data_IF_334038375226
#
_entry.id   IF_334038375226
#
_cell.length_a   1.000
_cell.length_b   1.000
_cell.length_c   1.000
_cell.angle_alpha   90.00
_cell.angle_beta   90.00
_cell.angle_gamma   90.00
#
_symmetry.space_group_name_H-M   'P 1'
#
loop_
_entity.id
_entity.type
_entity.pdbx_description
1 polymer ?
#
# COMPACT_ATOMS: atom_id res chain seq x y z
N UNK A 1 -31.65 -3.29 -17.77
CA UNK A 1 -31.52 -3.80 -16.67
C UNK A 1 -31.27 -5.39 -16.62
N UNK A 2 -30.33 -6.08 -16.02
CA UNK A 2 -30.16 -7.72 -16.05
C UNK A 2 -31.20 -8.31 -14.68
N UNK A 3 -32.10 -8.91 -15.25
CA UNK A 3 -32.48 -9.75 -13.91
C UNK A 3 -31.69 -10.36 -12.42
N UNK A 4 -32.32 -9.71 -11.42
CA UNK A 4 -31.60 -9.46 -9.91
C UNK A 4 -30.88 -10.81 -9.90
N UNK A 5 -31.03 -12.27 -9.97
CA UNK A 5 -30.73 -13.52 -9.90
C UNK A 5 -29.44 -13.68 -10.71
N UNK A 6 -29.42 -13.05 -12.47
CA UNK A 6 -28.67 -13.22 -13.05
C UNK A 6 -27.74 -12.24 -12.99
N UNK A 7 -27.52 -11.00 -12.21
CA UNK A 7 -26.84 -10.03 -11.54
C UNK A 7 -25.41 -10.77 -10.68
N UNK A 8 -26.27 -11.32 -9.80
CA UNK A 8 -26.13 -11.91 -8.61
C UNK A 8 -25.30 -13.28 -8.97
N UNK A 9 -25.59 -13.75 -10.05
CA UNK A 9 -24.21 -15.12 -11.15
C UNK A 9 -22.81 -14.49 -11.38
N UNK A 10 -23.33 -13.33 -11.94
CA UNK A 10 -22.37 -12.99 -13.02
C UNK A 10 -21.35 -12.11 -12.09
N UNK A 11 -21.77 -11.58 -10.73
CA UNK A 11 -20.82 -11.23 -9.93
C UNK A 11 -20.07 -12.29 -8.97
N UNK A 12 -20.62 -13.45 -8.69
CA UNK A 12 -20.01 -14.70 -8.20
C UNK A 12 -19.02 -15.17 -9.40
N UNK A 13 -19.46 -15.16 -11.02
CA UNK A 13 -18.49 -15.98 -11.46
C UNK A 13 -17.34 -14.92 -11.86
N UNK A 14 -17.45 -13.66 -11.51
CA UNK A 14 -16.41 -12.31 -11.65
C UNK A 14 -15.62 -12.95 -10.60
N UNK A 15 -16.01 -12.94 -9.84
CA UNK A 15 -15.23 -13.42 -8.42
C UNK A 15 -14.12 -13.99 -8.32
N UNK A 16 -15.11 -15.37 -8.62
CA UNK A 16 -14.79 -16.74 -8.86
C UNK A 16 -13.45 -16.80 -10.02
N UNK A 17 -13.40 -16.19 -11.20
CA UNK A 17 -12.19 -15.89 -12.11
C UNK A 17 -11.18 -15.12 -11.38
N UNK A 18 -11.83 -13.78 -10.78
CA UNK A 18 -10.32 -12.79 -10.22
C UNK A 18 -9.61 -13.59 -9.41
N UNK A 19 -10.06 -14.64 -8.31
CA UNK A 19 -9.11 -15.88 -7.72
C UNK A 19 -8.54 -16.37 -8.64
N UNK A 20 -9.00 -16.96 -9.52
CA UNK A 20 -8.00 -17.97 -10.32
C UNK A 20 -6.96 -17.23 -11.15
N UNK A 21 -7.20 -15.66 -11.46
CA UNK A 21 -6.10 -14.76 -11.95
C UNK A 21 -5.09 -14.49 -10.84
N UNK A 22 -5.34 -15.00 -9.86
CA UNK A 22 -4.65 -14.61 -8.14
C UNK A 22 -3.54 -15.66 -8.30
N UNK A 23 -4.58 -16.45 -8.25
CA UNK A 23 -3.45 -17.87 -8.92
C UNK A 23 -2.37 -18.28 -9.37
N UNK A 24 -3.30 -17.42 -10.84
CA UNK A 24 -2.04 -17.59 -11.62
C UNK A 24 -0.96 -16.33 -12.02
N UNK A 25 -1.48 -15.69 -10.92
CA UNK A 25 -0.61 -14.21 -10.72
C UNK A 25 -0.53 -13.18 -11.80
N UNK A 26 -1.76 -13.59 -12.30
CA UNK A 26 -2.75 -12.61 -13.35
C UNK A 26 -2.73 -11.12 -12.87
N UNK A 27 -2.23 -10.61 -11.83
CA UNK A 27 -2.90 -9.63 -11.14
C UNK A 27 -3.63 -8.54 -11.91
N UNK A 28 -3.15 -8.08 -13.36
CA UNK A 28 -3.89 -7.35 -14.08
C UNK A 28 -5.43 -7.62 -14.38
N UNK A 29 -5.47 -8.84 -14.80
CA UNK A 29 -6.94 -9.26 -14.98
C UNK A 29 -7.63 -9.16 -14.11
N UNK A 30 -7.13 -9.94 -12.60
CA UNK A 30 -7.52 -9.72 -11.55
C UNK A 30 -8.56 -8.65 -11.08
N UNK A 31 -7.17 -7.26 -11.05
CA UNK A 31 -7.80 -6.17 -11.04
C UNK A 31 -9.15 -5.42 -12.15
N UNK A 32 -8.91 -5.95 -13.68
CA UNK A 32 -9.78 -5.79 -14.08
C UNK A 32 -10.97 -6.15 -14.51
N UNK A 33 -11.62 -7.72 -13.41
CA UNK A 33 -12.20 -8.63 -12.82
C UNK A 33 -12.93 -7.80 -11.69
N UNK A 34 -12.14 -7.42 -10.57
CA UNK A 34 -12.88 -6.65 -9.62
C UNK A 34 -13.09 -5.31 -10.07
N UNK A 35 -12.35 -4.56 -11.08
CA UNK A 35 -13.49 -3.20 -11.47
C UNK A 35 -14.85 -3.42 -11.88
N UNK A 36 -15.32 -4.59 -12.58
CA UNK A 36 -16.51 -4.90 -13.07
C UNK A 36 -17.46 -5.32 -11.84
N UNK A 37 -17.11 -6.08 -11.02
CA UNK A 37 -17.53 -6.54 -9.44
C UNK A 37 -17.95 -5.00 -9.17
N UNK A 38 -17.02 -4.04 -8.97
CA UNK A 38 -17.55 -2.71 -8.50
C UNK A 38 -18.38 -1.78 -9.08
N UNK A 39 -18.61 -1.87 -10.41
CA UNK A 39 -19.55 -1.22 -11.19
C UNK A 39 -20.34 -2.13 -10.98
N UNK A 40 -20.79 -3.50 -10.46
CA UNK A 40 -22.53 -3.84 -10.09
C UNK A 40 -22.85 -3.59 -9.15
N UNK A 41 -21.80 -2.48 -8.30
CA UNK A 41 -22.49 -1.76 -7.65
C UNK A 41 -22.98 -2.53 -6.23
N UNK A 42 -23.29 -2.11 -4.92
CA UNK A 42 -23.44 -2.75 -3.51
C UNK A 42 -22.29 -2.67 -2.90
N UNK A 43 -22.09 -2.86 -1.60
CA UNK A 43 -20.86 -2.65 -0.66
C UNK A 43 -20.11 -3.75 -0.63
N UNK A 44 -18.94 -4.12 -1.08
CA UNK A 44 -18.00 -5.38 -0.99
C UNK A 44 -17.82 -5.40 0.02
N UNK A 45 -18.15 -7.08 0.08
CA UNK A 45 -17.96 -7.71 1.76
C UNK A 45 -16.38 -8.20 1.81
N UNK A 46 -16.37 -8.41 3.37
CA UNK A 46 -15.01 -8.46 3.67
C UNK A 46 -13.81 -9.47 2.76
N UNK A 47 -14.32 -10.65 2.23
CA UNK A 47 -13.74 -11.72 1.11
C UNK A 47 -13.11 -10.66 0.12
N UNK A 48 -13.94 -9.90 -0.88
CA UNK A 48 -14.11 -9.04 -1.80
C UNK A 48 -13.02 -7.71 -1.82
N UNK A 49 -13.46 -7.24 -0.54
CA UNK A 49 -12.38 -6.08 -0.09
C UNK A 49 -10.57 -6.74 0.30
N UNK A 50 -10.55 -7.63 0.85
CA UNK A 50 -9.58 -7.90 0.86
C UNK A 50 -8.78 -9.08 -0.52
N UNK A 51 -9.73 -9.42 -1.80
CA UNK A 51 -9.32 -9.76 -2.77
C UNK A 51 -9.12 -8.45 -3.41
N UNK A 52 -9.71 -7.46 -3.39
CA UNK A 52 -9.53 -6.36 -3.90
C UNK A 52 -8.10 -6.00 -3.41
N UNK A 53 -8.02 -5.68 -2.65
CA UNK A 53 -6.64 -4.96 -1.89
C UNK A 53 -5.55 -5.89 -2.17
N UNK A 54 -5.99 -7.40 -1.92
CA UNK A 54 -4.23 -7.76 -2.34
C UNK A 54 -4.28 -7.45 -3.52
N UNK A 55 -4.82 -7.67 -4.43
CA UNK A 55 -4.80 -7.53 -6.12
C UNK A 55 -4.44 -5.99 -6.58
N UNK A 56 -4.71 -5.16 -5.84
CA UNK A 56 -4.13 -3.30 -5.81
C UNK A 56 -2.84 -3.46 -5.36
N UNK A 57 -2.40 -4.25 -4.16
CA UNK A 57 -0.83 -4.49 -3.47
C UNK A 57 -0.70 -5.20 -4.53
N UNK A 58 -0.40 -6.10 -5.13
CA UNK A 58 0.36 -7.08 -6.17
C UNK A 58 0.59 -6.37 -7.68
N UNK A 59 -0.53 -5.56 -8.07
CA UNK A 59 -0.06 -4.62 -9.40
C UNK A 59 0.77 -3.67 -9.00
N UNK A 60 0.60 -2.83 -7.98
CA UNK A 60 1.50 -1.82 -7.48
C UNK A 60 3.05 -2.24 -7.51
N UNK A 61 2.99 -3.05 -6.66
CA UNK A 61 4.08 -3.62 -5.91
C UNK A 61 5.11 -3.99 -7.07
N UNK A 62 4.70 -4.71 -7.83
CA UNK A 62 5.34 -5.40 -8.84
C UNK A 62 5.62 -4.27 -9.83
N UNK A 63 5.12 -2.92 -10.23
CA UNK A 63 5.67 -2.20 -10.79
C UNK A 63 6.71 -0.93 -10.25
N UNK A 64 6.30 -0.81 -8.85
CA UNK A 64 7.03 -0.22 -7.99
C UNK A 64 8.76 -0.89 -8.43
N UNK A 65 8.38 -2.20 -8.08
CA UNK A 65 9.60 -3.36 -8.01
C UNK A 65 10.35 -2.72 -9.39
N UNK A 66 10.03 -2.63 -10.20
CA UNK A 66 10.54 -2.42 -12.27
C UNK A 66 11.29 -1.05 -11.66
N UNK A 67 10.44 -0.15 -11.15
CA UNK A 67 11.02 1.57 -11.42
C UNK A 67 12.14 1.99 -10.62
N UNK A 68 12.07 0.81 -8.98
CA UNK A 68 13.05 1.20 -8.34
C UNK A 68 14.37 0.49 -8.99
N UNK A 69 14.46 -0.53 -9.82
CA UNK A 69 15.70 -1.04 -10.39
C UNK A 69 15.91 -0.66 -11.82
N UNK A 70 14.97 0.52 -12.10
CA UNK A 70 15.66 0.94 -13.26
C UNK A 70 15.85 2.39 -13.51
N UNK A 71 15.60 2.97 -11.83
CA UNK A 71 15.69 4.08 -11.36
C UNK A 71 17.15 4.14 -10.76
N UNK A 72 17.73 2.61 -10.22
CA UNK A 72 19.07 2.64 -9.49
C UNK A 72 20.05 2.47 -10.58
N UNK A 73 19.44 1.45 -11.95
CA UNK A 73 20.35 1.55 -13.03
C UNK A 73 20.53 2.93 -13.49
N UNK A 74 20.00 3.97 -13.57
CA UNK A 74 20.04 5.51 -13.95
C UNK A 74 21.04 5.53 -13.25
N UNK A 75 20.81 5.64 -11.94
CA UNK A 75 21.81 6.79 -10.86
C UNK A 75 22.91 5.58 -10.98
N UNK A 76 23.49 4.79 -11.29
CA UNK A 76 24.79 4.24 -11.19
C UNK A 76 25.48 4.38 -12.88
N UNK A 77 24.47 4.97 -13.67
CA UNK A 77 25.03 5.21 -15.32
C UNK A 77 25.70 6.94 -14.99
N UNK A 78 25.26 7.47 -14.41
CA UNK A 78 25.67 9.07 -14.30
C UNK A 78 26.48 9.10 -14.57
N UNK A 79 27.30 9.69 -15.42
CA UNK A 79 28.69 10.32 -16.28
C UNK A 79 29.36 9.47 -16.86
N UNK A 80 28.30 8.53 -16.65
CA UNK A 80 28.26 7.48 -18.46
C UNK A 80 28.02 8.17 -20.00
N UNK A 81 27.92 6.94 -20.68
CA UNK A 81 27.32 7.57 -22.19
C UNK A 81 26.11 7.65 -22.03
N UNK A 82 25.79 9.22 -22.84
CA UNK A 82 24.92 9.85 -22.22
C UNK A 82 23.35 9.41 -22.99
N UNK A 83 23.85 8.57 -24.44
CA UNK A 83 22.60 8.13 -25.15
C UNK A 83 22.26 6.95 -24.49
N UNK A 84 22.91 6.08 -23.65
CA UNK A 84 22.74 5.18 -22.81
C UNK A 84 21.80 5.68 -21.74
N UNK A 85 22.23 6.92 -20.73
CA UNK A 85 21.25 7.57 -19.87
C UNK A 85 19.80 8.18 -20.64
N UNK A 86 19.62 8.62 -22.14
CA UNK A 86 18.28 9.14 -22.32
C UNK A 86 17.81 7.74 -22.28
N UNK A 87 18.38 6.57 -23.06
CA UNK A 87 17.61 5.45 -22.98
C UNK A 87 16.90 5.17 -21.88
N UNK A 88 17.59 4.81 -20.88
CA UNK A 88 17.13 4.29 -19.66
C UNK A 88 16.13 5.12 -18.99
N UNK A 89 16.33 6.82 -19.01
CA UNK A 89 15.10 7.29 -18.58
C UNK A 89 14.23 7.24 -19.24
N UNK A 90 13.83 6.89 -20.58
CA UNK A 90 12.90 7.03 -21.61
C UNK A 90 12.37 5.87 -21.00
N UNK A 91 12.80 4.76 -20.57
CA UNK A 91 11.77 3.83 -20.02
C UNK A 91 11.48 3.58 -18.85
N UNK A 92 12.59 4.73 -17.62
CA UNK A 92 11.73 4.63 -16.64
C UNK A 92 10.73 5.58 -16.37
N UNK A 93 10.32 6.67 -17.73
CA UNK A 93 9.13 7.73 -17.48
C UNK A 93 8.01 6.62 -18.06
N UNK A 94 8.01 5.41 -19.26
CA UNK A 94 7.38 4.97 -19.31
C UNK A 94 6.74 4.27 -18.06
N UNK A 95 7.41 3.49 -17.19
CA UNK A 95 6.87 2.88 -15.89
C UNK A 95 6.12 3.38 -15.12
N UNK A 96 6.82 4.88 -15.12
CA UNK A 96 6.19 5.85 -14.48
C UNK A 96 5.02 6.39 -14.56
N UNK A 97 4.88 6.30 -15.81
CA UNK A 97 2.97 6.63 -16.55
C UNK A 97 2.29 5.35 -16.39
N UNK A 98 2.63 4.23 -16.07
CA UNK A 98 1.93 3.15 -16.01
C UNK A 98 1.67 2.82 -14.53
N UNK A 99 2.36 3.15 -13.70
CA UNK A 99 2.36 3.72 -11.94
C UNK A 99 1.48 4.67 -12.01
N UNK A 100 1.53 5.60 -12.55
CA UNK A 100 0.55 7.07 -12.96
C UNK A 100 -1.02 6.57 -12.74
N UNK A 101 -1.11 5.96 -13.86
CA UNK A 101 -1.80 5.20 -14.46
C UNK A 101 -3.05 4.27 -13.72
N UNK A 102 -2.38 3.34 -12.86
CA UNK A 102 -2.86 2.31 -12.21
C UNK A 102 -3.21 3.27 -10.58
N UNK A 103 -2.16 4.27 -9.89
CA UNK A 103 -2.66 4.99 -9.01
C UNK A 103 -3.88 5.37 -9.02
N UNK A 104 -4.24 6.76 -9.90
CA UNK A 104 -5.02 7.44 -10.65
C UNK A 104 -6.45 6.43 -10.54
N UNK A 105 -6.55 5.41 -11.74
CA UNK A 105 -7.33 4.01 -11.49
C UNK A 105 -7.35 4.17 -10.48
N UNK A 106 -7.01 3.67 -9.32
CA UNK A 106 -7.40 3.00 -8.17
C UNK A 106 -7.83 4.04 -7.24
N UNK A 107 -7.56 5.50 -7.49
CA UNK A 107 -7.93 6.82 -6.50
C UNK A 107 -9.73 7.16 -6.77
N UNK A 108 -9.54 7.04 -8.27
CA UNK A 108 -10.85 7.37 -9.12
C UNK A 108 -11.91 6.22 -8.52
N UNK A 109 -11.39 5.23 -8.48
CA UNK A 109 -12.75 3.48 -7.42
C UNK A 109 -12.94 3.84 -6.45
N UNK A 110 -11.96 4.90 -5.52
CA UNK A 110 -12.49 5.24 -3.89
C UNK A 110 -12.86 5.94 -3.99
N UNK A 111 -12.93 6.74 -4.60
CA UNK A 111 -13.43 8.81 -4.47
C UNK A 111 -15.07 8.46 -5.32
N UNK A 112 -15.19 7.89 -6.41
CA UNK A 112 -16.36 7.83 -6.98
C UNK A 112 -17.35 5.95 -6.81
N UNK A 113 -16.57 4.78 -5.79
CA UNK A 113 -18.00 4.05 -5.90
C UNK A 113 -17.55 3.65 -4.42
N UNK A 114 -15.93 3.66 -3.86
CA UNK A 114 -15.86 2.58 -2.56
C UNK A 114 -16.42 3.17 -1.25
N UNK A 115 -15.52 4.45 -1.14
CA UNK A 115 -15.41 5.26 -0.30
C UNK A 115 -17.37 5.65 0.02
N UNK A 116 -18.28 6.21 -1.02
CA UNK A 116 -19.57 6.61 -0.69
C UNK A 116 -20.03 5.62 -0.43
N UNK A 117 -20.00 4.33 -0.41
CA UNK A 117 -20.81 2.95 -0.43
C UNK A 117 -20.39 2.09 0.87
N UNK A 118 -19.28 2.83 1.89
CA UNK A 118 -18.84 2.12 3.16
C UNK A 118 -19.79 2.23 4.02
N UNK A 119 -20.33 1.73 4.62
CA UNK A 119 -21.27 1.47 5.85
C UNK A 119 -20.93 1.47 7.10
N UNK A 120 -19.42 1.15 7.10
CA UNK A 120 -19.10 0.80 8.71
C UNK A 120 -17.83 1.75 8.94
N UNK A 121 -17.09 2.18 9.81
CA UNK A 121 -16.09 2.73 9.91
C UNK A 121 -15.38 1.73 9.51
N UNK A 122 -14.95 0.58 9.74
CA UNK A 122 -14.01 -0.66 9.35
C UNK A 122 -13.62 -0.03 7.75
N UNK A 123 -14.91 -0.79 7.14
CA UNK A 123 -14.71 -0.43 5.61
C UNK A 123 -14.66 0.78 5.09
N UNK A 124 -15.25 2.11 5.75
CA UNK A 124 -14.60 3.05 6.07
C UNK A 124 -12.86 3.59 5.61
N UNK A 125 -12.77 3.39 7.01
CA UNK A 125 -10.69 3.23 7.38
C UNK A 125 -9.62 2.42 6.16
N UNK A 126 -10.14 1.25 5.63
CA UNK A 126 -10.03 0.42 5.01
C UNK A 126 -9.70 1.40 3.63
N UNK A 127 -10.84 1.71 3.11
CA UNK A 127 -10.42 2.31 1.83
C UNK A 127 -9.77 3.87 1.89
N UNK A 128 -10.03 4.68 2.90
CA UNK A 128 -9.11 5.65 3.31
C UNK A 128 -7.86 5.36 3.57
N UNK A 129 -7.51 4.17 4.26
CA UNK A 129 -5.72 3.51 4.02
C UNK A 129 -5.84 2.94 2.87
N UNK A 130 -6.05 2.25 1.98
CA UNK A 130 -5.65 2.08 0.42
C UNK A 130 -5.51 3.42 -0.28
N UNK A 131 -6.64 4.65 -0.28
CA UNK A 131 -6.80 5.81 -0.41
C UNK A 131 -5.05 6.60 -0.21
N UNK A 132 -4.40 6.43 0.62
CA UNK A 132 -3.03 6.81 1.36
C UNK A 132 -2.36 6.33 0.63
N UNK A 133 -2.44 5.13 0.71
CA UNK A 133 -0.92 3.77 0.50
C UNK A 133 -1.18 4.22 -1.37
N UNK A 134 -2.16 4.34 -2.34
CA UNK A 134 -1.77 4.98 -2.98
C UNK A 134 -1.35 6.34 -3.42
N UNK A 135 -1.93 7.07 -2.75
CA UNK A 135 -1.13 8.59 -2.98
C UNK A 135 0.22 8.72 -2.48
N UNK A 136 0.61 8.18 -1.38
CA UNK A 136 2.03 7.41 -1.17
C UNK A 136 2.62 6.74 -1.96
N UNK A 137 2.40 6.17 -2.96
CA UNK A 137 3.02 5.75 -4.13
C UNK A 137 2.96 6.71 -5.10
N UNK A 138 2.19 7.54 -5.51
CA UNK A 138 2.44 8.21 -6.48
C UNK A 138 3.50 9.30 -5.91
N UNK A 139 3.68 9.73 -4.68
CA UNK A 139 4.26 10.92 -4.00
C UNK A 139 5.60 10.14 -3.77
N UNK A 140 6.18 9.05 -4.04
CA UNK A 140 7.44 8.19 -4.11
C UNK A 140 8.23 8.59 -5.29
N UNK A 141 7.50 8.33 -6.68
CA UNK A 141 8.27 8.57 -8.28
C UNK A 141 7.76 9.99 -8.59
N UNK A 142 6.65 10.92 -8.31
CA UNK A 142 6.56 11.94 -8.96
C UNK A 142 7.63 12.80 -8.04
N UNK A 143 8.13 13.99 -8.97
CA UNK A 143 8.14 15.45 -8.58
C UNK A 143 7.68 16.50 -8.55
N UNK A 144 8.28 17.65 -7.58
CA UNK A 144 7.59 18.94 -7.77
C UNK A 144 6.33 18.92 -7.28
N UNK A 145 5.66 19.96 -7.57
CA UNK A 145 4.54 20.45 -7.13
C UNK A 145 3.08 18.63 -7.43
N UNK A 146 3.72 17.69 -8.16
CA UNK A 146 2.99 16.58 -8.31
C UNK A 146 3.29 15.43 -7.04
N UNK A 147 4.32 15.56 -6.91
CA UNK A 147 5.11 15.17 -5.64
C UNK A 147 4.55 15.43 -4.14
N UNK A 148 4.49 17.18 -3.90
CA UNK A 148 3.68 17.65 -2.74
C UNK A 148 2.50 17.39 -2.92
N UNK A 149 1.75 17.65 -3.90
CA UNK A 149 -0.24 17.56 -3.80
C UNK A 149 -0.72 16.06 -3.53
N UNK A 150 0.91 14.89 -3.75
CA UNK A 150 0.16 13.75 -3.59
C UNK A 150 0.64 13.31 -1.66
N UNK A 151 1.46 13.84 -1.59
CA UNK A 151 2.14 14.16 -0.21
C UNK A 151 0.90 14.31 0.76
N UNK A 152 0.29 15.03 0.56
CA UNK A 152 -0.52 16.04 1.31
C UNK A 152 -1.74 15.08 0.97
N UNK A 153 -2.37 14.50 0.17
CA UNK A 153 -3.65 13.18 -0.03
C UNK A 153 -3.42 12.41 0.62
N UNK A 154 -1.97 12.10 0.29
CA UNK A 154 -1.56 10.52 1.20
C UNK A 154 -2.06 10.78 2.36
N UNK A 155 -1.28 11.74 3.27
CA UNK A 155 -1.36 12.72 4.77
C UNK A 155 -2.98 12.66 5.35
N UNK A 156 -3.68 13.29 4.50
CA UNK A 156 -4.99 13.61 4.87
C UNK A 156 -5.95 12.22 4.78
N UNK A 157 -5.66 11.21 4.07
CA UNK A 157 -6.19 10.07 3.70
C UNK A 157 -6.26 8.93 4.88
N UNK A 158 -4.53 9.28 5.28
CA UNK A 158 -4.71 8.53 6.70
C UNK A 158 -5.06 8.61 7.69
N UNK A 159 -4.85 10.15 8.02
CA UNK A 159 -5.29 10.98 9.33
C UNK A 159 -6.85 10.48 9.42
N UNK A 160 -7.24 10.60 8.27
CA UNK A 160 -9.20 10.72 8.25
C UNK A 160 -9.10 8.90 8.65
N UNK A 161 -8.30 8.15 8.29
CA UNK A 161 -8.54 6.56 8.39
C UNK A 161 -7.52 6.43 10.01
N UNK A 162 -6.97 7.20 10.70
CA UNK A 162 -5.88 7.01 12.10
C UNK A 162 -7.31 7.04 12.94
N UNK A 163 -8.07 8.61 12.62
CA UNK A 163 -9.17 8.62 13.23
C UNK A 163 -10.58 7.73 13.98
N UNK A 164 -10.69 7.14 12.69
CA UNK A 164 -12.02 6.21 12.68
C UNK A 164 -11.70 4.53 13.30
N UNK A 165 -9.72 4.27 13.08
CA UNK A 165 -10.11 2.93 14.16
C UNK A 165 -9.48 3.17 15.14
N UNK A 166 -8.49 4.85 15.44
CA UNK A 166 -8.77 4.64 17.03
C UNK A 166 -9.81 5.03 17.73
N UNK A 167 -11.10 5.27 17.05
CA UNK A 167 -12.44 5.27 17.82
C UNK A 167 -13.14 4.21 18.05
N UNK A 168 -13.29 3.10 16.89
CA UNK A 168 -14.09 1.89 16.63
C UNK A 168 -13.21 0.38 16.84
N UNK A 169 -11.68 0.45 16.78
CA UNK A 169 -11.05 -0.68 16.32
C UNK A 169 -10.06 -0.83 17.67
N UNK A 170 -9.99 -2.05 18.36
CA UNK A 170 -8.98 -1.93 19.26
C UNK A 170 -7.69 -2.44 18.73
N UNK A 171 -6.64 -2.32 19.76
CA UNK A 171 -4.96 -1.67 19.20
C UNK A 171 -5.02 -2.47 18.89
N UNK A 172 -5.34 -4.51 18.24
CA UNK A 172 -4.39 -5.54 18.25
C UNK A 172 -5.26 -5.34 17.42
N UNK A 173 -6.54 -4.70 16.56
CA UNK A 173 -6.92 -4.94 14.90
C UNK A 173 -5.54 -4.82 14.09
N UNK A 174 -5.63 -5.99 12.95
CA UNK A 174 -5.25 -5.89 12.03
C UNK A 174 -5.06 -4.57 11.15
N UNK A 175 -6.50 -4.20 10.53
CA UNK A 175 -6.42 -3.26 9.80
C UNK A 175 -6.11 -1.35 10.62
N UNK A 176 -5.76 -1.34 11.92
CA UNK A 176 -5.42 -0.51 12.69
C UNK A 176 -3.80 0.04 13.03
N UNK A 177 -3.14 -1.88 13.48
CA UNK A 177 -1.88 -2.18 13.19
C UNK A 177 -1.57 -2.25 11.80
N UNK A 178 -2.39 -2.18 10.57
CA UNK A 178 -1.47 -1.91 9.41
C UNK A 178 -1.28 -0.55 9.00
N UNK A 179 -2.52 0.13 9.42
CA UNK A 179 -2.33 1.77 8.84
C UNK A 179 -1.03 2.40 9.27
N UNK A 180 -0.60 2.21 11.14
CA UNK A 180 0.39 2.38 11.68
C UNK A 180 1.55 1.93 10.84
N UNK A 181 1.71 0.79 10.65
CA UNK A 181 2.62 0.51 9.95
C UNK A 181 2.92 1.10 8.10
N UNK A 182 1.73 1.43 7.72
CA UNK A 182 1.81 2.35 6.17
C UNK A 182 2.44 3.75 6.43
N UNK A 183 1.76 4.58 7.61
CA UNK A 183 1.93 5.87 7.99
C UNK A 183 3.37 6.15 8.61
N UNK A 184 3.51 5.14 9.66
CA UNK A 184 4.83 5.74 9.78
C UNK A 184 5.73 5.63 8.63
N UNK A 185 5.67 4.26 7.91
CA UNK A 185 6.71 4.68 6.58
C UNK A 185 6.72 5.72 5.52
N UNK A 186 5.66 6.43 5.69
CA UNK A 186 5.03 7.48 4.88
C UNK A 186 5.57 8.42 5.58
N UNK A 187 5.65 8.66 7.08
CA UNK A 187 6.52 9.59 7.82
C UNK A 187 8.06 9.65 7.64
N UNK A 188 8.10 8.20 7.33
CA UNK A 188 9.61 8.17 7.55
C UNK A 188 10.25 8.15 5.72
N UNK A 189 9.50 7.43 4.69
CA UNK A 189 9.85 7.96 3.39
C UNK A 189 9.97 8.99 2.64
N UNK A 190 8.80 9.63 2.88
CA UNK A 190 8.11 10.65 2.27
C UNK A 190 8.19 12.19 2.80
N UNK A 191 7.59 12.20 3.87
CA UNK A 191 7.90 13.54 4.73
C UNK A 191 9.14 13.49 5.25
N UNK A 192 10.22 12.55 5.29
CA UNK A 192 11.41 12.77 5.93
C UNK A 192 11.56 13.26 7.65
N UNK A 193 10.42 13.20 8.13
CA UNK A 193 10.19 13.28 9.44
C UNK A 193 10.13 11.98 10.32
N UNK A 194 11.34 11.40 10.65
CA UNK A 194 12.11 10.28 10.95
C UNK A 194 11.59 10.10 12.68
N UNK A 195 11.45 11.06 13.82
CA UNK A 195 10.71 10.83 14.69
C UNK A 195 9.98 10.91 14.79
N UNK A 196 8.67 11.20 14.31
CA UNK A 196 7.78 11.16 13.94
C UNK A 196 6.95 9.45 13.55
N UNK A 197 7.69 9.07 12.60
CA UNK A 197 7.54 7.74 11.97
C UNK A 197 7.90 6.45 13.16
N UNK A 198 8.99 6.76 13.91
CA UNK A 198 9.43 6.18 15.24
C UNK A 198 8.43 6.39 16.14
N UNK A 199 7.85 7.46 16.52
CA UNK A 199 7.01 7.72 17.70
C UNK A 199 5.78 7.15 17.27
N UNK A 200 5.19 6.89 15.99
CA UNK A 200 4.25 6.95 15.36
C UNK A 200 3.74 4.59 15.57
N UNK A 201 5.10 4.37 14.81
CA UNK A 201 5.10 2.74 15.10
C UNK A 201 5.64 2.50 16.22
N UNK A 202 6.10 3.19 17.50
CA UNK A 202 6.41 2.48 18.90
C UNK A 202 4.85 2.92 19.26
N UNK A 203 4.54 3.73 19.62
CA UNK A 203 3.16 4.45 20.20
C UNK A 203 2.23 2.79 19.62
N UNK A 204 2.10 2.86 18.23
CA UNK A 204 1.08 1.55 17.74
C UNK A 204 1.49 0.20 18.25
N UNK A 205 2.54 0.02 18.86
CA UNK A 205 3.66 -1.07 18.95
C UNK A 205 2.73 -1.72 20.22
N UNK A 206 3.38 -0.13 21.45
CA UNK A 206 3.35 -0.97 22.34
C UNK A 206 2.11 -0.72 23.15
N UNK A 207 1.03 -0.47 22.49
CA UNK A 207 -0.51 -0.32 22.69
C UNK A 207 -0.63 -1.87 22.44
N UNK A 208 -0.19 -2.09 21.12
CA UNK A 208 -1.00 -3.82 20.88
C UNK A 208 -0.28 -4.54 21.84
N UNK A 209 0.98 -4.21 22.13
CA UNK A 209 1.09 -5.45 23.29
C UNK A 209 0.64 -5.22 25.28
N UNK A 210 0.56 -3.99 25.16
CA UNK A 210 0.05 -4.05 26.29
C UNK A 210 -1.72 -5.10 26.18
N UNK A 211 -2.34 -4.78 25.08
CA UNK A 211 -3.67 -5.22 24.82
C UNK A 211 -3.59 -6.71 25.01
N UNK A 212 -2.63 -6.59 24.15
CA UNK A 212 -2.18 -8.90 24.27
C UNK A 212 -2.10 -9.53 25.35
N UNK A 213 -1.24 -8.54 26.44
CA UNK A 213 -1.02 -8.95 27.98
C UNK A 213 -2.14 -9.15 28.82
N UNK A 214 -2.80 -8.34 28.30
CA UNK A 214 -4.59 -8.36 29.13
C UNK A 214 -5.15 -9.38 28.42
N UNK A 215 -5.37 -9.61 27.37
CA UNK A 215 -5.98 -10.72 26.91
C UNK A 215 -6.20 -12.17 27.02
N UNK A 216 -6.76 -12.96 27.18
CA UNK A 216 -6.52 -14.25 27.43
C UNK A 216 -6.85 -15.73 26.33
N UNK A 217 -6.93 -14.83 25.13
CA UNK A 217 -7.38 -15.51 23.74
C UNK A 217 -6.14 -15.51 23.04
N UNK A 218 -5.42 -16.44 22.64
CA UNK A 218 -4.36 -16.02 20.98
C UNK A 218 -4.74 -15.11 20.10
N UNK A 219 -3.77 -14.38 20.04
CA UNK A 219 -3.69 -12.89 18.99
C UNK A 219 -3.66 -13.40 17.74
N UNK A 220 -4.61 -12.63 16.74
CA UNK A 220 -4.89 -12.84 16.00
C UNK A 220 -3.55 -12.92 14.53
N UNK A 221 -3.22 -14.20 14.18
CA UNK A 221 -1.72 -14.14 13.53
C UNK A 221 -1.88 -12.94 12.44
N UNK A 222 -2.28 -12.38 11.57
CA UNK A 222 -2.57 -11.40 10.90
C UNK A 222 -1.41 -10.02 11.92
N UNK A 223 -2.40 -10.27 12.68
CA UNK A 223 -1.82 -8.60 13.63
C UNK A 223 -0.32 -8.97 14.40
N UNK A 224 -0.10 -10.36 15.04
CA UNK A 224 1.91 -10.51 15.02
C UNK A 224 2.44 -10.19 13.87
N UNK A 225 2.26 -11.07 12.69
CA UNK A 225 2.83 -10.66 12.03
C UNK A 225 3.24 -9.16 12.20
N UNK A 226 1.59 -8.18 11.49
CA UNK A 226 2.10 -6.76 11.14
C UNK A 226 3.23 -6.06 12.45
N UNK A 227 2.86 -6.15 13.90
CA UNK A 227 3.60 -6.15 14.74
C UNK A 227 5.10 -6.27 14.23
N UNK A 228 5.77 -7.63 14.35
CA UNK A 228 6.72 -7.69 13.94
C UNK A 228 7.48 -7.18 12.74
N UNK A 229 6.70 -6.64 11.59
CA UNK A 229 7.07 -5.61 10.73
C UNK A 229 7.19 -4.07 10.98
N UNK A 230 6.33 -3.67 12.50
CA UNK A 230 6.47 -2.56 12.90
C UNK A 230 7.80 -2.31 13.93
N UNK A 231 7.86 -3.49 14.55
CA UNK A 231 9.31 -3.77 15.61
C UNK A 231 10.67 -3.87 14.11
N UNK A 232 10.43 -4.74 13.28
CA UNK A 232 11.77 -4.66 11.73
C UNK A 232 11.91 -2.76 11.71
N UNK A 233 10.82 -2.65 11.55
CA UNK A 233 10.86 -0.78 10.87
C UNK A 233 11.98 -0.19 12.25
N UNK A 234 11.40 0.15 13.32
CA UNK A 234 11.98 0.33 14.23
C UNK A 234 13.55 -0.05 14.97
N UNK A 235 13.53 -1.36 14.49
CA UNK A 235 15.28 -1.67 14.08
C UNK A 235 15.88 -1.05 13.25
N UNK A 236 15.42 -1.49 11.91
CA UNK A 236 15.73 -0.92 10.77
C UNK A 236 16.47 0.87 10.99
N UNK A 237 15.64 1.42 11.54
CA UNK A 237 15.63 2.96 11.46
C UNK A 237 16.26 3.78 12.93
N UNK A 238 16.64 2.47 13.31
CA UNK A 238 17.90 2.86 14.66
C UNK A 238 19.18 2.85 14.70
N UNK A 239 19.80 1.72 13.25
CA UNK A 239 20.75 1.60 13.21
C UNK A 239 21.25 2.19 11.70
N UNK A 240 20.33 3.06 11.18
CA UNK A 240 20.34 4.12 9.94
C UNK A 240 20.98 5.74 10.72
N UNK A 241 20.43 5.66 12.00
CA UNK A 241 21.35 6.92 12.47
C UNK A 241 22.38 7.00 13.16
N UNK A 242 22.84 5.49 13.53
CA UNK A 242 24.12 5.20 14.23
C UNK A 242 25.01 5.03 13.27
N UNK A 243 25.04 5.37 11.80
CA UNK A 243 26.09 5.38 11.00
C UNK A 243 26.65 4.20 10.50
N UNK A 244 26.26 3.13 11.24
CA UNK A 244 26.33 1.62 10.61
C UNK A 244 26.07 1.05 9.06
N UNK A 245 26.59 1.56 8.15
CA UNK A 245 26.77 1.13 6.65
C UNK A 245 27.22 -0.08 6.81
N UNK A 246 26.60 -1.11 6.96
CA UNK A 246 27.06 -2.73 7.12
C UNK A 246 27.68 -2.40 5.54
N UNK A 247 29.40 -2.42 5.77
CA UNK A 247 30.32 -2.42 4.95
C UNK A 247 29.98 -3.92 3.66
N UNK A 248 29.41 -3.64 2.02
CA UNK A 248 29.14 -4.63 1.39
C UNK A 248 30.51 -5.28 1.61
N UNK A 249 30.69 -6.39 2.02
CA UNK A 249 32.04 -7.35 1.87
C UNK A 249 32.27 -7.85 0.27
N UNK A 250 32.49 -6.63 -0.35
CA UNK A 250 33.15 -7.32 -2.29
C UNK A 250 33.88 -8.44 -2.18
N UNK A 251 33.39 -9.56 -2.40
CA UNK A 251 34.30 -10.98 -2.66
C UNK A 251 34.04 -10.94 -3.89
N UNK A 252 35.88 -10.24 -4.03
CA UNK A 252 37.00 -10.70 -5.29
C UNK A 252 36.73 -11.77 -5.31
N UNK A 253 36.42 -12.52 -6.51
CA UNK A 253 37.08 -13.88 -6.42
C UNK A 253 37.71 -13.30 -8.30
N UNK A 254 38.50 -14.06 -8.26
CA UNK A 254 40.36 -13.78 -9.63
C UNK A 254 39.47 -14.58 -10.96
#
# INVERSE_FOLDING_TARGET
MLPPAASSMRRKNQIFLARLCGQAERYDDMVSLLKEVIKMGGELNVNERNLLTFAFKKVVGTRLAHWRIISSIEQKELGGNEKRIDTIRTYRNKIENELEKICRDGLDLLDESLIPNASTGESTALYYKLKGDYSRHLAEFASGEKRDLAAVSAYEAYKIAANIVQTELTATHPLRLGLALNFSVFYYEILKSHDRARRLAKHSFDDAMAELDALAEEPDGDSILIMHLLSDNLALWASSDSGESEGIVEENEA
#
